data_IF_503800449051
#
_entry.id   IF_503800449051
#
_cell.length_a   1.000
_cell.length_b   1.000
_cell.length_c   1.000
_cell.angle_alpha   90.00
_cell.angle_beta   90.00
_cell.angle_gamma   90.00
#
_symmetry.space_group_name_H-M   'P 1'
#
loop_
_entity.id
_entity.type
_entity.pdbx_description
1 polymer ?
#
# COMPACT_ATOMS: atom_id res chain seq x y z
N UNK A 1 13.16 5.02 22.54
CA UNK A 1 13.03 3.16 22.64
C UNK A 1 11.60 2.87 22.46
N UNK A 2 11.14 2.31 21.64
CA UNK A 2 10.04 1.86 21.46
C UNK A 2 9.03 1.57 22.37
N UNK A 3 8.03 1.94 22.39
CA UNK A 3 6.77 2.29 23.34
C UNK A 3 6.04 0.92 23.46
N UNK A 4 6.33 0.22 22.21
CA UNK A 4 5.63 -1.36 22.16
C UNK A 4 6.41 -2.55 22.57
N UNK A 5 7.41 -2.63 22.30
CA UNK A 5 8.47 -3.57 22.44
C UNK A 5 9.49 -3.23 23.65
N UNK A 6 9.52 -1.90 23.84
CA UNK A 6 10.69 -1.92 25.00
C UNK A 6 12.20 -2.21 24.99
N UNK A 7 12.71 -2.69 23.48
CA UNK A 7 13.99 -3.07 23.11
C UNK A 7 14.35 -2.95 22.19
N UNK A 8 13.86 -1.82 20.96
CA UNK A 8 15.10 -1.03 20.21
C UNK A 8 14.60 0.36 20.25
N UNK A 9 15.29 1.48 19.32
CA UNK A 9 14.78 2.43 19.52
C UNK A 9 13.64 2.51 18.31
N UNK A 10 12.82 3.12 18.81
CA UNK A 10 12.01 3.73 17.72
C UNK A 10 12.23 4.84 16.95
N UNK A 11 12.45 3.99 15.40
CA UNK A 11 12.77 5.12 14.23
C UNK A 11 11.61 4.49 13.31
N UNK A 12 11.39 5.27 12.29
CA UNK A 12 11.08 5.51 11.57
C UNK A 12 10.30 3.74 10.34
N UNK A 13 11.40 3.22 10.73
CA UNK A 13 11.25 1.67 10.34
C UNK A 13 10.65 0.61 11.70
N UNK A 14 11.22 1.11 12.48
CA UNK A 14 10.61 -0.03 13.73
C UNK A 14 9.25 0.12 14.65
N UNK A 15 8.56 1.36 13.97
CA UNK A 15 7.18 1.52 13.89
C UNK A 15 6.23 0.67 12.71
N UNK A 16 6.87 0.33 11.72
CA UNK A 16 6.28 -0.36 11.16
C UNK A 16 6.66 -1.94 10.88
N UNK A 17 7.45 -2.31 11.44
CA UNK A 17 7.91 -3.81 12.01
C UNK A 17 7.98 -4.47 12.92
N UNK A 18 7.86 -3.59 14.04
CA UNK A 18 8.15 -3.84 15.34
C UNK A 18 7.30 -5.37 15.77
N UNK A 19 7.75 -6.12 16.18
CA UNK A 19 7.48 -7.36 16.46
C UNK A 19 5.63 -7.87 17.42
N UNK A 20 6.16 -6.49 18.01
CA UNK A 20 4.81 -6.36 19.23
C UNK A 20 3.36 -6.07 18.30
N UNK A 21 3.57 -5.12 17.56
CA UNK A 21 2.59 -4.42 16.50
C UNK A 21 1.42 -5.86 16.31
N UNK A 22 -0.02 -5.49 16.47
CA UNK A 22 -1.17 -6.26 16.23
C UNK A 22 -1.20 -7.16 15.06
N UNK A 23 -0.15 -6.29 14.18
CA UNK A 23 -0.43 -6.85 12.75
C UNK A 23 0.39 -5.96 11.70
N UNK A 24 0.26 -6.58 10.36
CA UNK A 24 1.98 -6.49 9.66
C UNK A 24 1.61 -5.50 8.56
N UNK A 25 2.63 -4.72 7.55
CA UNK A 25 2.38 -4.07 6.53
C UNK A 25 1.53 -4.86 5.38
N UNK A 26 1.68 -5.84 5.23
CA UNK A 26 0.96 -6.98 4.21
C UNK A 26 -0.31 -7.09 4.40
N UNK A 27 -0.72 -7.23 5.61
CA UNK A 27 -2.24 -7.39 6.36
C UNK A 27 -2.56 -5.90 6.28
N UNK A 28 -1.99 -4.75 6.44
CA UNK A 28 -2.89 -3.33 6.27
C UNK A 28 -2.46 -3.19 4.94
N UNK A 29 -2.08 -3.60 4.03
CA UNK A 29 -2.02 -3.29 2.59
C UNK A 29 -3.45 -4.24 1.97
N UNK A 30 -3.88 -5.35 2.66
CA UNK A 30 -4.92 -5.98 1.78
C UNK A 30 -6.25 -5.38 3.14
N UNK A 31 -6.27 -4.81 3.96
CA UNK A 31 -7.21 -4.07 4.56
C UNK A 31 -7.63 -3.57 3.69
N UNK A 32 -6.38 -2.31 3.19
CA UNK A 32 -6.67 -0.93 2.97
C UNK A 32 -7.48 -1.24 1.30
N UNK A 33 -6.90 -2.39 0.59
CA UNK A 33 -7.33 -2.35 -0.51
C UNK A 33 -8.97 -3.23 -0.56
N UNK A 34 -9.13 -3.62 0.53
CA UNK A 34 -11.12 -4.15 0.72
C UNK A 34 -11.77 -3.35 1.66
N UNK A 35 -10.84 -2.13 2.06
CA UNK A 35 -11.81 -0.76 2.68
C UNK A 35 -12.33 -0.43 1.67
N UNK A 36 -11.21 0.21 0.49
CA UNK A 36 -11.35 0.89 -0.53
C UNK A 36 -12.31 0.17 -1.63
N UNK A 37 -12.42 -0.95 -1.94
CA UNK A 37 -13.51 -1.86 -2.20
C UNK A 37 -15.14 -1.19 -1.86
N UNK A 38 -15.04 -1.44 -0.77
CA UNK A 38 -15.67 -1.30 0.00
C UNK A 38 -16.40 -0.03 -0.07
N UNK A 39 -15.59 1.23 -0.10
CA UNK A 39 -16.17 2.25 -0.14
C UNK A 39 -16.79 2.69 -1.92
N UNK A 40 -16.31 1.99 -2.79
CA UNK A 40 -16.46 1.80 -4.24
C UNK A 40 -18.21 1.35 -4.33
N UNK A 41 -18.48 0.27 -3.42
CA UNK A 41 -19.60 -0.26 -3.38
C UNK A 41 -20.18 0.73 -2.78
N UNK A 42 -20.55 1.05 -1.72
CA UNK A 42 -21.51 1.79 -1.34
C UNK A 42 -21.79 3.12 -2.01
N UNK A 43 -20.82 3.55 -2.69
CA UNK A 43 -20.52 5.06 -3.55
C UNK A 43 -21.41 4.92 -5.33
N UNK A 44 -21.69 3.73 -5.21
CA UNK A 44 -21.95 3.00 -6.85
C UNK A 44 -21.11 3.48 -7.44
N UNK A 45 -19.98 3.36 -7.44
CA UNK A 45 -18.60 3.40 -8.24
C UNK A 45 -17.95 2.30 -9.04
N UNK A 46 -19.19 1.91 -9.92
CA UNK A 46 -19.16 0.44 -10.51
C UNK A 46 -17.95 0.28 -11.48
N UNK A 47 -17.88 1.44 -12.28
CA UNK A 47 -16.08 1.33 -13.14
C UNK A 47 -15.17 1.49 -12.49
N UNK A 48 -14.64 2.27 -11.04
CA UNK A 48 -14.02 2.49 -10.44
C UNK A 48 -13.71 0.80 -9.33
N UNK A 49 -14.57 0.28 -9.45
CA UNK A 49 -14.97 -1.17 -8.39
C UNK A 49 -14.12 -2.20 -9.53
N UNK A 50 -15.06 -2.08 -10.95
CA UNK A 50 -14.04 -3.06 -12.03
C UNK A 50 -12.52 -2.66 -11.97
N UNK A 51 -12.12 -1.30 -12.05
CA UNK A 51 -10.69 -1.09 -12.50
C UNK A 51 -10.03 -2.10 -10.95
N UNK A 52 -10.65 -1.72 -9.92
CA UNK A 52 -9.94 -1.69 -8.59
C UNK A 52 -9.75 -3.25 -8.25
N UNK A 53 -10.66 -4.53 -9.13
CA UNK A 53 -10.52 -6.00 -9.42
C UNK A 53 -9.68 -6.28 -10.30
N UNK A 54 -9.37 -5.34 -11.36
CA UNK A 54 -8.52 -6.23 -12.50
C UNK A 54 -7.35 -5.75 -12.19
N UNK A 55 -7.02 -4.84 -11.52
CA UNK A 55 -5.70 -4.70 -10.80
C UNK A 55 -5.21 -4.67 -9.53
N UNK A 56 -5.68 -5.11 -8.74
CA UNK A 56 -5.68 -5.09 -7.21
C UNK A 56 -4.51 -6.99 -7.14
N UNK A 57 -4.29 -7.83 -7.85
CA UNK A 57 -3.41 -8.83 -7.53
C UNK A 57 -1.88 -8.11 -8.32
N UNK A 58 -2.18 -7.19 -9.76
CA UNK A 58 -0.88 -7.07 -9.97
C UNK A 58 -0.64 -6.04 -9.27
N UNK A 59 -1.07 -5.06 -8.16
CA UNK A 59 -1.24 -3.90 -7.46
C UNK A 59 0.19 -4.64 -5.96
N UNK A 60 -0.72 -5.57 -5.98
CA UNK A 60 -0.31 -6.37 -4.92
C UNK A 60 1.15 -6.63 -4.83
N UNK A 61 1.28 -7.49 -6.11
CA UNK A 61 2.47 -8.62 -7.24
C UNK A 61 3.94 -7.42 -6.62
N UNK A 62 3.05 -5.87 -7.71
CA UNK A 62 4.15 -4.67 -7.57
C UNK A 62 4.57 -4.89 -5.92
N UNK A 63 3.74 -4.77 -5.20
CA UNK A 63 4.03 -3.51 -3.58
C UNK A 63 5.45 -5.06 -2.92
N UNK A 64 4.77 -5.85 -2.88
CA UNK A 64 5.67 -7.01 -2.94
C UNK A 64 7.17 -7.48 -3.63
N UNK A 65 7.16 -7.18 -4.79
CA UNK A 65 8.86 -6.90 -5.50
C UNK A 65 9.79 -6.16 -4.54
N UNK A 66 10.93 -7.02 -4.99
CA UNK A 66 11.96 -5.71 -4.42
C UNK A 66 12.21 -4.70 -4.68
N UNK A 67 12.10 -3.41 -4.04
CA UNK A 67 12.24 -2.06 -4.04
C UNK A 67 13.89 -1.71 -4.66
N UNK A 68 13.78 -0.77 -6.14
CA UNK A 68 14.84 -0.27 -6.81
C UNK A 68 15.53 0.81 -6.22
N UNK A 69 15.24 0.96 -4.61
CA UNK A 69 15.66 2.18 -4.35
C UNK A 69 16.48 1.82 -2.84
N UNK A 70 15.40 1.01 -2.01
CA UNK A 70 15.62 0.86 -0.62
C UNK A 70 16.02 -0.80 -0.77
N UNK A 71 17.16 -0.98 -0.92
CA UNK A 71 17.93 -2.10 -0.53
C UNK A 71 17.67 -2.62 0.71
N UNK A 72 17.18 -4.18 0.22
CA UNK A 72 16.52 -4.91 1.39
C UNK A 72 15.48 -5.01 1.95
N UNK A 73 14.52 -4.01 0.91
CA UNK A 73 12.99 -3.97 1.43
C UNK A 73 12.09 -4.15 -0.06
N UNK A 74 10.89 -4.27 0.14
CA UNK A 74 10.20 -4.10 -1.44
C UNK A 74 9.37 -3.04 -0.89
N UNK A 75 8.77 -2.95 -2.29
CA UNK A 75 8.02 -1.59 -3.04
C UNK A 75 7.24 -1.47 -2.16
N UNK A 76 6.59 -1.75 -0.94
CA UNK A 76 5.68 -1.00 0.10
C UNK A 76 6.29 -0.06 0.89
N UNK A 77 7.84 -0.60 1.14
CA UNK A 77 8.62 0.51 1.77
C UNK A 77 8.83 1.96 1.16
N UNK A 78 8.81 2.01 -0.36
CA UNK A 78 8.87 3.58 -0.64
C UNK A 78 7.73 3.61 -1.28
N UNK A 79 6.41 3.19 -0.56
CA UNK A 79 5.14 3.81 -0.56
C UNK A 79 5.11 4.55 0.47
N UNK A 80 5.54 4.06 1.84
CA UNK A 80 5.37 4.37 2.99
C UNK A 80 6.15 5.73 2.82
N UNK A 81 6.58 5.98 2.15
CA UNK A 81 8.05 7.15 2.27
C UNK A 81 7.41 8.00 1.08
N UNK A 82 6.16 7.55 0.73
CA UNK A 82 5.85 8.85 -0.32
C UNK A 82 6.68 8.86 -1.37
N UNK A 83 7.58 7.84 -1.91
CA UNK A 83 8.63 7.44 -3.04
C UNK A 83 7.36 7.03 -4.47
N UNK A 84 6.58 7.62 -5.44
CA UNK A 84 6.28 7.18 -6.17
C UNK A 84 6.30 6.12 -6.80
N UNK A 85 6.35 4.90 -7.16
CA UNK A 85 6.81 3.69 -7.66
C UNK A 85 6.28 3.76 -9.13
N UNK A 86 7.32 3.66 -10.21
CA UNK A 86 7.18 3.98 -11.79
C UNK A 86 6.22 2.70 -12.09
N UNK A 87 6.62 1.15 -11.27
CA UNK A 87 5.80 0.08 -11.98
C UNK A 87 4.60 0.46 -11.93
N UNK A 88 3.76 1.32 -11.22
CA UNK A 88 1.87 1.71 -11.46
C UNK A 88 2.21 2.21 -12.77
N UNK A 89 2.86 2.70 -13.36
CA UNK A 89 2.93 3.05 -15.12
C UNK A 89 2.50 1.95 -16.00
N UNK A 90 2.99 0.62 -15.40
CA UNK A 90 3.03 -0.31 -16.52
C UNK A 90 1.35 -0.97 -15.98
N UNK A 91 0.96 -0.78 -14.84
CA UNK A 91 -0.43 -1.12 -14.62
C UNK A 91 -1.25 -0.17 -15.18
N UNK A 92 -0.98 0.90 -14.99
CA UNK A 92 -2.08 2.08 -15.11
C UNK A 92 -1.83 2.49 -16.80
N UNK A 93 -2.00 1.58 -17.30
CA UNK A 93 -2.21 2.62 -19.00
C UNK A 93 -3.43 3.67 -18.91
N UNK A 94 -4.67 3.69 -18.67
CA UNK A 94 -6.17 4.25 -18.33
C UNK A 94 -5.93 5.70 -17.19
N UNK A 95 -5.94 6.51 -17.64
CA UNK A 95 -5.85 8.08 -16.59
C UNK A 95 -6.66 8.03 -15.39
N UNK A 96 -7.73 7.14 -15.71
CA UNK A 96 -8.11 6.93 -13.98
C UNK A 96 -7.59 5.91 -13.24
N UNK A 97 -6.71 5.20 -13.27
CA UNK A 97 -6.22 4.47 -12.73
C UNK A 97 -4.62 4.73 -12.29
N UNK A 98 -4.43 6.02 -12.64
CA UNK A 98 -3.85 6.95 -11.44
C UNK A 98 -4.07 7.82 -10.75
N UNK A 99 -6.07 7.66 -10.59
CA UNK A 99 -6.61 8.11 -9.77
C UNK A 99 -6.81 7.36 -8.70
N UNK A 100 -7.25 6.10 -8.90
CA UNK A 100 -7.31 5.19 -7.94
C UNK A 100 -5.79 4.53 -7.23
N UNK A 101 -4.98 4.90 -8.21
CA UNK A 101 -3.39 4.34 -7.42
C UNK A 101 -3.19 5.46 -6.76
N UNK A 102 -3.65 6.57 -6.76
CA UNK A 102 -3.51 7.80 -5.82
C UNK A 102 -4.34 7.96 -4.80
N UNK A 103 -5.63 7.44 -5.03
CA UNK A 103 -6.58 7.59 -3.97
C UNK A 103 -6.04 6.16 -2.49
N UNK A 104 -5.84 5.16 -3.19
CA UNK A 104 -5.05 3.84 -1.97
C UNK A 104 -3.65 4.45 -1.67
N UNK A 105 -3.03 4.97 -2.25
CA UNK A 105 -1.97 5.88 -1.33
C UNK A 105 -2.40 6.84 -0.63
N UNK A 106 -3.35 7.71 -0.44
CA UNK A 106 -3.99 8.76 0.54
C UNK A 106 -4.18 7.86 1.45
N UNK A 107 -5.36 6.48 1.22
CA UNK A 107 -5.61 5.97 2.20
C UNK A 107 -4.28 5.62 3.12
N UNK A 108 -3.52 5.06 2.24
CA UNK A 108 -2.54 4.34 3.43
C UNK A 108 -1.48 5.09 3.79
N UNK A 109 -1.67 6.13 3.75
CA UNK A 109 -0.66 7.28 4.58
C UNK A 109 -1.58 8.12 5.39
N UNK A 110 -2.74 8.02 5.83
CA UNK A 110 -3.95 8.75 6.67
C UNK A 110 -3.99 8.43 7.64
#
# INVERSE_FOLDING_TARGET
>A
MCPRCNSEVEDWYHIWKCERNEVNIDEILYEAIAEYEEILILEERKEDLDILRDININFYEIMMQKSDILIGYNRIWELLRGVYNRKFNEISKKKRIQEVDRAITMEFLL
#
